data_IF_913782030463
#
_entry.id   IF_913782030463
#
_cell.length_a   1.000
_cell.length_b   1.000
_cell.length_c   1.000
_cell.angle_alpha   90.00
_cell.angle_beta   90.00
_cell.angle_gamma   90.00
#
_symmetry.space_group_name_H-M   'P 1'
#
loop_
_entity.id
_entity.type
_entity.pdbx_description
1 polymer ?
#
# COMPACT_ATOMS: atom_id res chain seq x y z
N UNK A 1 -0.86 31.45 1.60
CA UNK A 1 -1.53 30.55 1.77
C UNK A 1 -0.86 29.37 2.29
N UNK A 2 -1.28 28.42 3.45
CA UNK A 2 -0.17 27.57 3.63
C UNK A 2 -1.27 26.22 3.05
N UNK A 3 0.26 25.48 1.44
CA UNK A 3 -0.86 24.56 1.25
C UNK A 3 0.20 23.31 1.76
N UNK A 4 -0.67 22.32 2.66
CA UNK A 4 -0.40 21.23 3.54
C UNK A 4 -0.20 19.67 2.08
N UNK A 5 0.64 19.10 2.90
CA UNK A 5 0.70 17.42 2.38
C UNK A 5 -0.49 16.98 1.84
N UNK A 6 -1.99 17.23 3.27
CA UNK A 6 -3.16 16.51 2.97
C UNK A 6 -3.61 17.04 3.17
N UNK A 7 -5.31 16.95 2.85
CA UNK A 7 -6.69 17.95 3.60
C UNK A 7 -7.19 16.81 3.89
N UNK A 8 -8.15 17.39 4.94
CA UNK A 8 -9.11 16.33 5.54
C UNK A 8 -10.37 16.10 4.73
N UNK A 9 -10.30 14.25 4.29
CA UNK A 9 -11.19 13.78 3.14
C UNK A 9 -12.57 13.42 4.04
N UNK A 10 -12.86 13.44 5.23
CA UNK A 10 -13.78 13.15 5.92
C UNK A 10 -14.81 14.41 6.00
N UNK A 11 -15.90 14.08 5.35
CA UNK A 11 -16.92 14.99 5.52
C UNK A 11 -17.96 14.71 6.57
N UNK A 12 -19.11 15.52 6.47
CA UNK A 12 -19.71 15.80 7.70
C UNK A 12 -20.81 14.33 7.42
N UNK A 13 -21.05 14.48 5.96
CA UNK A 13 -22.09 12.96 5.54
C UNK A 13 -21.45 11.78 6.07
N UNK A 14 -20.16 11.57 6.05
CA UNK A 14 -19.25 10.29 6.50
C UNK A 14 -19.76 9.85 8.22
N UNK A 15 -19.18 11.65 9.32
CA UNK A 15 -19.64 11.56 10.28
C UNK A 15 -21.39 10.90 10.81
N UNK A 16 -22.02 11.34 9.99
CA UNK A 16 -23.58 11.31 10.24
C UNK A 16 -24.12 9.95 10.38
N UNK A 17 -23.46 9.12 9.88
CA UNK A 17 -23.39 7.66 10.11
C UNK A 17 -22.86 7.02 11.56
N UNK A 18 -22.17 7.69 11.94
CA UNK A 18 -21.44 7.19 12.94
C UNK A 18 -22.43 8.11 14.11
N UNK A 19 -22.80 8.42 14.00
CA UNK A 19 -23.54 9.78 14.86
C UNK A 19 -24.84 8.62 15.11
N UNK A 20 -25.27 8.84 13.97
CA UNK A 20 -26.77 7.73 13.96
C UNK A 20 -26.32 6.74 15.03
N UNK A 21 -25.16 5.78 14.85
CA UNK A 21 -24.97 4.46 15.63
C UNK A 21 -25.01 4.61 16.97
N UNK A 22 -24.16 5.76 17.12
CA UNK A 22 -23.70 6.73 18.54
C UNK A 22 -24.56 6.91 19.66
N UNK A 23 -26.10 7.37 18.78
CA UNK A 23 -27.58 7.68 19.06
C UNK A 23 -27.89 6.32 19.59
N UNK A 24 -27.71 5.31 19.10
CA UNK A 24 -28.80 3.94 19.41
C UNK A 24 -28.54 3.68 20.88
N UNK A 25 -29.74 2.62 21.93
CA UNK A 25 -30.01 2.60 23.24
C UNK A 25 -28.60 1.87 23.49
N UNK A 26 -28.25 1.11 22.96
CA UNK A 26 -27.28 0.28 23.16
C UNK A 26 -25.98 0.00 21.69
N UNK A 27 -25.19 1.25 21.47
CA UNK A 27 -24.31 0.80 20.14
C UNK A 27 -23.29 -0.23 20.00
N UNK A 28 -23.47 -1.04 19.54
CA UNK A 28 -22.35 -1.84 19.63
C UNK A 28 -20.61 -1.86 18.39
N UNK A 29 -20.18 -1.17 19.31
CA UNK A 29 -18.60 -0.13 18.46
C UNK A 29 -17.69 -1.17 18.00
N UNK A 30 -17.56 -2.34 18.85
CA UNK A 30 -16.52 -3.19 18.24
C UNK A 30 -17.08 -3.89 16.86
N UNK A 31 -15.99 -4.81 16.58
CA UNK A 31 -16.16 -5.64 15.15
C UNK A 31 -17.45 -5.90 14.82
N UNK A 32 -18.29 -5.94 14.17
CA UNK A 32 -19.51 -6.29 13.65
C UNK A 32 -19.91 -6.32 12.35
N UNK A 33 -21.44 -6.07 12.49
CA UNK A 33 -22.08 -6.07 11.01
C UNK A 33 -21.91 -4.92 10.49
N UNK A 34 -21.41 -3.65 10.48
CA UNK A 34 -20.50 -2.87 9.59
C UNK A 34 -19.04 -2.63 8.61
N UNK A 35 -18.64 -3.35 9.89
CA UNK A 35 -17.41 -4.08 9.13
C UNK A 35 -17.30 -5.16 7.99
N UNK A 36 -18.36 -6.12 8.37
CA UNK A 36 -18.77 -6.83 7.15
C UNK A 36 -19.13 -6.28 6.03
N UNK A 37 -20.57 -5.38 5.74
CA UNK A 37 -20.78 -4.62 4.83
C UNK A 37 -19.98 -4.08 4.14
N UNK A 38 -18.48 -3.85 5.04
CA UNK A 38 -17.44 -3.11 4.28
C UNK A 38 -16.53 -3.48 3.71
N UNK A 39 -16.59 -4.79 4.42
CA UNK A 39 -15.37 -5.95 3.67
C UNK A 39 -16.09 -6.53 2.39
N UNK A 40 -17.66 -6.07 1.95
CA UNK A 40 -18.53 -6.89 1.06
C UNK A 40 -18.04 -6.01 -0.11
N UNK A 41 -18.98 -4.64 0.26
CA UNK A 41 -18.39 -3.53 -0.49
C UNK A 41 -17.25 -2.94 -1.04
N UNK A 42 -16.44 -3.50 -0.58
CA UNK A 42 -14.67 -3.34 -0.92
C UNK A 42 -14.79 -4.55 -1.76
N UNK A 43 -15.12 -5.21 -1.54
CA UNK A 43 -14.50 -6.68 -2.20
C UNK A 43 -15.24 -6.55 -3.86
N UNK A 44 -16.46 -6.08 -3.80
CA UNK A 44 -17.38 -5.79 -4.93
C UNK A 44 -16.72 -4.50 -5.57
N UNK A 45 -16.48 -3.65 -5.27
CA UNK A 45 -15.14 -2.01 -5.50
C UNK A 45 -14.29 -2.70 -6.64
N UNK A 46 -13.22 -3.61 -5.53
CA UNK A 46 -11.79 -4.12 -6.00
C UNK A 46 -12.00 -5.04 -7.02
N UNK A 47 -13.55 -5.73 -7.24
CA UNK A 47 -13.46 -7.21 -8.12
C UNK A 47 -12.94 -8.04 -7.80
N UNK A 48 -12.46 -8.55 -5.86
CA UNK A 48 -12.10 -9.59 -5.44
C UNK A 48 -12.90 -10.43 -4.48
N UNK A 49 -12.82 -11.69 -4.68
CA UNK A 49 -13.63 -12.69 -3.86
C UNK A 49 -13.56 -11.97 -1.99
N UNK A 50 -12.92 -11.80 -1.62
CA UNK A 50 -12.74 -11.90 -0.11
C UNK A 50 -12.03 -10.30 0.23
N UNK A 51 -12.50 -9.91 1.75
CA UNK A 51 -11.96 -8.50 1.99
C UNK A 51 -11.88 -8.90 3.31
N UNK A 52 -10.87 -8.39 4.24
CA UNK A 52 -10.41 -8.47 5.70
C UNK A 52 -10.42 -7.05 6.23
N UNK A 53 -11.02 -6.63 6.98
CA UNK A 53 -11.09 -5.05 7.54
C UNK A 53 -10.07 -4.89 8.89
N UNK A 54 -9.06 -4.76 8.68
CA UNK A 54 -7.93 -4.15 9.83
C UNK A 54 -7.49 -2.62 10.58
N UNK A 55 -6.93 -2.69 11.22
CA UNK A 55 -6.92 -1.92 12.32
C UNK A 55 -5.49 -0.47 11.53
N UNK A 56 -5.12 -1.26 10.68
CA UNK A 56 -4.29 -0.52 9.59
C UNK A 56 -3.13 -1.20 8.57
N UNK A 57 -2.90 -0.35 7.31
CA UNK A 57 -2.29 -1.03 5.93
C UNK A 57 -1.02 -1.78 6.74
N UNK A 58 -0.15 -1.41 7.82
CA UNK A 58 0.98 -1.96 8.07
C UNK A 58 0.41 -3.35 8.81
N UNK A 59 -0.72 -3.78 9.76
CA UNK A 59 -1.17 -4.44 9.95
C UNK A 59 -1.85 -5.84 8.98
N UNK A 60 -2.29 -5.10 7.77
CA UNK A 60 -2.45 -5.86 6.37
C UNK A 60 -1.20 -6.78 5.98
N UNK A 61 -0.30 -5.48 5.80
CA UNK A 61 1.38 -6.09 5.58
C UNK A 61 1.65 -7.47 6.47
N UNK A 62 1.77 -7.44 7.80
CA UNK A 62 1.86 -8.15 8.68
C UNK A 62 1.54 -9.41 8.47
N UNK A 63 -0.11 -9.19 8.35
CA UNK A 63 -1.26 -10.56 8.45
C UNK A 63 -0.66 -11.45 6.83
N UNK A 64 -0.17 -10.63 6.02
CA UNK A 64 -0.13 -11.51 4.92
C UNK A 64 0.93 -12.08 5.00
N UNK A 65 2.49 -11.36 5.01
CA UNK A 65 3.62 -12.24 5.75
C UNK A 65 3.47 -13.29 6.82
N UNK A 66 2.35 -13.60 7.83
CA UNK A 66 2.30 -14.37 8.70
C UNK A 66 1.54 -15.71 8.29
N UNK A 67 0.60 -15.31 6.94
CA UNK A 67 0.34 -16.15 5.83
C UNK A 67 1.29 -16.64 5.02
N UNK A 68 1.86 -16.07 4.61
CA UNK A 68 2.97 -16.98 3.76
C UNK A 68 4.23 -17.94 4.38
N UNK A 69 4.20 -16.95 5.81
CA UNK A 69 5.16 -18.06 6.90
C UNK A 69 4.46 -19.13 7.48
N UNK A 70 2.36 -19.61 7.28
CA UNK A 70 2.16 -21.02 7.40
C UNK A 70 2.41 -21.52 6.14
N UNK A 71 2.36 -21.13 4.83
CA UNK A 71 2.85 -21.61 3.86
C UNK A 71 4.18 -22.44 3.25
N UNK A 72 5.21 -21.33 3.66
CA UNK A 72 6.30 -21.10 3.72
C UNK A 72 7.29 -21.53 5.12
N UNK A 73 6.94 -22.42 5.83
CA UNK A 73 7.00 -22.22 6.99
C UNK A 73 8.67 -22.24 7.87
N UNK A 74 9.57 -23.05 7.03
CA UNK A 74 11.15 -23.22 6.98
C UNK A 74 12.04 -21.59 6.08
N UNK A 75 10.70 -20.71 6.10
CA UNK A 75 11.21 -18.94 5.27
C UNK A 75 11.52 -19.19 3.91
N UNK A 76 12.35 -18.20 3.49
CA UNK A 76 12.98 -17.82 2.16
C UNK A 76 13.14 -16.47 1.83
N UNK A 77 13.14 -16.16 1.12
CA UNK A 77 13.79 -14.86 0.41
C UNK A 77 12.30 -14.54 -0.04
N UNK A 78 12.17 -13.13 0.26
CA UNK A 78 11.12 -12.45 -0.27
C UNK A 78 11.67 -10.95 -1.09
N UNK A 79 11.35 -10.60 -2.42
CA UNK A 79 11.79 -9.59 -3.20
C UNK A 79 10.66 -8.67 -2.81
N UNK A 80 11.27 -7.23 -2.57
CA UNK A 80 10.65 -6.20 -2.28
C UNK A 80 11.51 -4.94 -3.03
N UNK A 81 11.11 -4.07 -2.91
CA UNK A 81 11.72 -2.93 -3.86
C UNK A 81 12.84 -2.01 -2.28
N UNK A 82 13.37 -1.24 -2.53
CA UNK A 82 14.31 -0.49 -1.69
C UNK A 82 12.93 0.68 -1.74
N UNK A 83 12.53 0.91 -2.50
CA UNK A 83 11.65 2.17 -2.09
C UNK A 83 10.58 2.09 -2.31
N UNK A 84 9.80 2.00 -0.64
CA UNK A 84 8.27 1.51 -0.47
C UNK A 84 8.58 1.79 1.05
N UNK A 85 7.49 2.14 1.78
CA UNK A 85 7.22 1.98 3.42
C UNK A 85 7.54 0.81 4.16
N UNK A 86 8.05 1.58 5.45
CA UNK A 86 8.78 0.65 5.84
C UNK A 86 8.28 -0.47 6.42
N UNK A 87 6.91 -0.39 6.50
CA UNK A 87 6.01 -1.39 6.85
C UNK A 87 6.05 -2.40 5.92
N UNK A 88 6.40 -3.04 4.93
CA UNK A 88 6.73 -3.51 3.83
C UNK A 88 7.98 -5.04 4.11
N UNK A 89 9.06 -4.27 4.46
CA UNK A 89 10.08 -4.62 4.73
C UNK A 89 10.18 -5.15 6.37
N UNK A 90 9.55 -4.19 7.04
CA UNK A 90 9.37 -4.67 8.62
C UNK A 90 8.59 -5.74 8.60
N UNK A 91 7.64 -6.30 7.93
CA UNK A 91 6.72 -7.65 8.16
C UNK A 91 7.70 -8.89 7.49
N UNK A 92 8.81 -8.35 6.52
CA UNK A 92 9.46 -9.34 6.00
C UNK A 92 10.12 -10.03 6.81
N UNK A 93 11.25 -9.40 7.29
CA UNK A 93 11.79 -9.46 8.42
C UNK A 93 11.09 -9.67 10.49
N UNK A 94 10.27 -9.57 10.27
CA UNK A 94 9.67 -10.19 11.59
C UNK A 94 8.84 -11.31 11.52
N UNK A 95 8.71 -11.83 9.96
CA UNK A 95 7.95 -13.04 9.74
C UNK A 95 9.23 -14.00 9.81
N UNK A 96 10.58 -13.86 9.64
CA UNK A 96 11.79 -14.52 10.01
C UNK A 96 12.04 -15.00 8.47
N UNK A 97 11.87 -14.04 7.47
CA UNK A 97 12.11 -13.87 5.69
C UNK A 97 13.12 -13.11 5.53
N UNK A 98 14.12 -13.59 4.52
CA UNK A 98 15.41 -12.64 4.18
C UNK A 98 14.72 -11.69 3.12
N UNK A 99 14.84 -10.26 3.19
CA UNK A 99 14.08 -9.33 2.44
C UNK A 99 15.65 -8.97 1.14
N UNK A 100 14.98 -9.56 0.41
CA UNK A 100 15.54 -9.81 -1.24
C UNK A 100 15.16 -8.08 -1.91
N UNK A 101 16.62 -7.52 -2.15
CA UNK A 101 16.05 -6.26 -2.46
C UNK A 101 16.32 -5.99 -4.19
N UNK A 102 15.48 -5.54 -4.75
CA UNK A 102 15.68 -5.56 -6.12
C UNK A 102 14.96 -3.56 -6.52
N UNK A 103 15.80 -3.39 -7.38
CA UNK A 103 15.86 -1.64 -7.37
C UNK A 103 14.79 -1.29 -8.34
N UNK A 104 13.89 -0.23 -8.68
CA UNK A 104 12.72 0.16 -8.97
C UNK A 104 13.05 0.51 -10.95
N UNK A 105 11.47 0.66 -11.54
CA UNK A 105 12.03 1.71 -12.66
C UNK A 105 11.86 3.21 -12.39
N UNK A 106 11.74 4.45 -12.89
CA UNK A 106 11.68 5.88 -12.29
C UNK A 106 10.01 5.89 -13.30
N UNK A 107 9.69 5.31 -14.12
CA UNK A 107 8.58 5.42 -14.97
C UNK A 107 7.42 5.10 -14.02
N UNK A 108 7.62 4.28 -13.16
CA UNK A 108 6.23 3.06 -12.61
C UNK A 108 6.34 3.51 -11.17
N UNK A 109 7.63 4.14 -10.63
CA UNK A 109 8.29 3.81 -9.55
C UNK A 109 8.07 2.48 -8.47
N UNK A 110 8.14 1.59 -9.35
CA UNK A 110 7.59 -0.03 -9.10
C UNK A 110 9.02 -0.99 -9.47
N UNK A 111 8.81 -2.23 -8.60
CA UNK A 111 10.10 -2.98 -9.69
C UNK A 111 10.64 -2.67 -10.62
N UNK A 112 11.83 -3.06 -10.67
CA UNK A 112 12.46 -3.45 -12.34
C UNK A 112 11.77 -4.97 -12.74
N UNK A 113 10.89 -5.29 -13.36
CA UNK A 113 10.45 -6.60 -13.60
C UNK A 113 11.27 -7.78 -14.20
N UNK A 114 12.61 -7.35 -15.06
CA UNK A 114 13.42 -7.67 -15.55
C UNK A 114 14.63 -8.17 -14.39
N UNK A 115 14.71 -7.29 -13.29
CA UNK A 115 15.73 -7.10 -12.64
C UNK A 115 15.05 -8.24 -11.59
N UNK A 116 13.60 -8.05 -11.15
CA UNK A 116 12.82 -9.59 -10.49
C UNK A 116 13.12 -10.57 -11.41
N UNK A 117 12.73 -11.19 -12.78
CA UNK A 117 12.86 -12.01 -12.91
C UNK A 117 14.06 -12.76 -13.31
N UNK A 118 15.29 -12.41 -13.38
CA UNK A 118 16.81 -12.57 -13.53
C UNK A 118 17.08 -13.27 -11.84
N UNK A 119 16.37 -12.57 -10.86
CA UNK A 119 16.84 -13.20 -9.46
C UNK A 119 16.20 -14.25 -9.09
N UNK A 120 14.88 -14.53 -9.41
CA UNK A 120 13.72 -16.12 -9.59
C UNK A 120 14.15 -16.43 -10.44
N UNK A 121 14.87 -16.47 -11.01
CA UNK A 121 16.09 -17.71 -12.60
C UNK A 121 17.23 -18.11 -11.64
N UNK A 122 17.51 -17.05 -10.79
CA UNK A 122 19.03 -17.46 -10.14
C UNK A 122 18.92 -18.33 -9.17
N UNK A 123 17.77 -17.74 -8.25
CA UNK A 123 17.68 -17.89 -6.77
C UNK A 123 16.29 -19.04 -6.36
N UNK A 124 16.91 -20.27 -6.06
CA UNK A 124 15.42 -21.03 -6.00
C UNK A 124 15.02 -20.62 -4.44
N UNK A 125 15.66 -20.24 -3.33
CA UNK A 125 15.04 -19.51 -1.88
C UNK A 125 14.37 -18.31 -2.07
N UNK A 126 13.75 -18.03 -3.07
CA UNK A 126 12.69 -17.14 -3.35
C UNK A 126 11.54 -17.83 -3.46
N UNK A 127 10.78 -17.17 -2.40
CA UNK A 127 9.17 -17.78 -2.10
C UNK A 127 8.12 -16.77 -2.47
N UNK A 128 8.51 -15.44 -2.37
CA UNK A 128 7.78 -14.61 -2.76
C UNK A 128 8.31 -13.26 -3.52
N UNK A 129 7.37 -12.67 -3.88
CA UNK A 129 7.60 -10.89 -4.57
C UNK A 129 6.56 -10.30 -3.60
N UNK A 130 6.88 -9.24 -2.95
CA UNK A 130 5.89 -8.26 -2.43
C UNK A 130 6.42 -6.79 -2.81
N UNK A 131 5.22 -7.06 -3.65
CA UNK A 131 5.41 -5.67 -4.69
C UNK A 131 4.38 -4.37 -4.39
N UNK A 132 5.01 -3.11 -4.58
CA UNK A 132 4.80 -2.03 -3.90
C UNK A 132 4.02 -1.18 -5.20
N UNK A 133 2.69 -0.58 -5.54
CA UNK A 133 2.38 0.93 -6.32
C UNK A 133 2.40 1.82 -5.70
N UNK A 134 4.10 2.12 -5.67
CA UNK A 134 3.83 3.55 -4.95
C UNK A 134 3.12 4.92 -5.90
N UNK A 135 2.77 5.61 -4.45
CA UNK A 135 2.80 6.83 -5.58
C UNK A 135 1.16 7.00 -6.55
N UNK A 136 0.28 6.05 -6.63
CA UNK A 136 -0.50 5.73 -7.23
C UNK A 136 -0.09 5.58 -8.85
N UNK A 137 0.99 4.70 -9.06
CA UNK A 137 1.17 4.02 -10.35
C UNK A 137 1.11 2.94 -10.04
N UNK A 138 0.49 2.49 -11.43
CA UNK A 138 1.04 0.90 -11.36
C UNK A 138 2.26 0.15 -11.73
N UNK A 139 3.32 -0.44 -10.76
CA UNK A 139 4.18 -1.11 -10.75
C UNK A 139 3.72 -2.60 -11.44
N UNK A 140 2.71 -2.96 -12.10
CA UNK A 140 2.90 -4.41 -12.88
C UNK A 140 2.57 -4.32 -14.72
N UNK A 141 4.06 -4.57 -14.90
CA UNK A 141 4.08 -4.70 -16.42
C UNK A 141 3.36 -6.41 -16.82
N UNK A 142 3.12 -6.15 -17.99
CA UNK A 142 2.49 -7.70 -18.58
C UNK A 142 3.69 -8.62 -18.34
N UNK A 143 4.73 -8.26 -18.56
CA UNK A 143 6.11 -9.65 -18.95
C UNK A 143 6.00 -9.66 -17.45
N UNK A 144 5.99 -9.09 -16.21
CA UNK A 144 5.72 -9.51 -14.91
C UNK A 144 4.89 -10.36 -14.88
N UNK A 145 3.77 -10.34 -15.19
CA UNK A 145 2.17 -10.54 -14.96
C UNK A 145 2.34 -12.12 -15.46
N UNK A 146 2.98 -12.11 -16.70
CA UNK A 146 3.12 -13.43 -17.87
C UNK A 146 3.93 -14.29 -16.74
N UNK A 147 5.05 -13.79 -16.05
CA UNK A 147 6.13 -14.54 -15.68
C UNK A 147 5.80 -15.53 -14.16
N UNK A 148 4.95 -13.94 -13.54
CA UNK A 148 5.00 -14.88 -12.51
C UNK A 148 3.57 -15.98 -12.30
N UNK A 149 2.41 -15.56 -13.87
CA UNK A 149 1.19 -16.81 -14.01
C UNK A 149 1.98 -18.20 -14.55
N UNK A 150 3.23 -17.76 -15.36
CA UNK A 150 3.57 -19.46 -15.63
C UNK A 150 4.46 -19.99 -14.88
N UNK A 151 4.83 -19.45 -13.67
CA UNK A 151 6.15 -20.20 -12.48
C UNK A 151 5.06 -20.21 -11.42
N UNK A 152 4.02 -19.81 -10.97
CA UNK A 152 3.38 -19.66 -9.80
C UNK A 152 4.06 -19.12 -9.00
N UNK A 153 4.84 -17.87 -9.26
CA UNK A 153 5.48 -16.82 -7.87
C UNK A 153 4.27 -16.77 -7.19
N UNK A 154 4.34 -16.77 -5.87
CA UNK A 154 3.50 -16.30 -4.66
C UNK A 154 3.50 -14.83 -4.97
N UNK A 155 2.54 -13.92 -5.15
CA UNK A 155 2.91 -12.88 -5.33
C UNK A 155 1.87 -11.87 -4.18
N UNK A 156 2.47 -10.75 -3.53
CA UNK A 156 1.52 -9.68 -2.44
C UNK A 156 1.45 -8.14 -3.28
N UNK A 157 0.77 -7.61 -3.16
CA UNK A 157 0.70 -6.59 -3.52
C UNK A 157 0.03 -5.54 -2.45
N UNK A 158 1.14 -4.58 -2.08
CA UNK A 158 0.93 -3.28 -1.53
C UNK A 158 -0.06 -2.49 -2.47
N UNK A 159 -1.06 -1.80 -2.15
CA UNK A 159 -1.92 -0.97 -2.92
C UNK A 159 -2.40 0.34 -2.01
N UNK A 160 -1.46 0.22 -1.13
CA UNK A 160 -2.23 1.69 0.13
C UNK A 160 -1.83 2.77 -0.28
N UNK A 161 -0.89 3.08 -1.40
CA UNK A 161 -1.35 4.25 -1.81
C UNK A 161 -1.43 5.01 -3.52
N UNK A 162 -2.35 3.51 -3.76
CA UNK A 162 -2.75 3.35 -5.43
C UNK A 162 -4.18 2.58 -5.10
N UNK A 163 -5.24 3.24 -4.65
CA UNK A 163 -6.32 2.73 -4.32
C UNK A 163 -6.89 2.78 -5.63
N UNK A 164 -7.51 1.79 -6.60
CA UNK A 164 -7.96 2.40 -8.06
C UNK A 164 -7.34 2.21 -9.58
N UNK A 165 -5.77 1.77 -8.67
CA UNK A 165 -5.13 2.21 -10.00
C UNK A 165 -5.26 0.67 -10.77
N UNK A 166 -5.21 0.58 -12.26
CA UNK A 166 -6.20 -0.04 -13.16
C UNK A 166 -4.55 -0.80 -13.90
N UNK A 167 -4.63 -2.37 -13.90
CA UNK A 167 -3.20 -3.19 -14.71
C UNK A 167 -3.62 -2.94 -16.59
N UNK A 168 -2.62 -3.66 -16.99
CA UNK A 168 -3.11 -3.30 -18.81
C UNK A 168 -4.60 -4.07 -19.40
N UNK A 169 -4.65 -5.39 -18.01
CA UNK A 169 -6.52 -6.04 -18.34
C UNK A 169 -7.48 -5.59 -17.48
N UNK A 170 -7.40 -3.57 -17.20
CA UNK A 170 -8.40 -3.29 -16.58
C UNK A 170 -8.76 -3.72 -15.30
N UNK A 171 -8.71 -4.59 -14.50
CA UNK A 171 -8.51 -5.12 -13.81
C UNK A 171 -8.11 -3.94 -12.87
N UNK A 172 -8.13 -3.60 -11.33
CA UNK A 172 -7.59 -2.53 -10.09
C UNK A 172 -6.37 -3.94 -9.74
N UNK A 173 -5.60 -2.95 -9.51
CA UNK A 173 -4.09 -3.23 -8.92
C UNK A 173 -4.80 -4.02 -7.39
N UNK A 174 -4.17 -5.09 -6.69
CA UNK A 174 -4.50 -5.60 -5.51
C UNK A 174 -5.54 -6.77 -5.78
N UNK A 175 -5.70 -7.06 -7.71
CA UNK A 175 -6.81 -8.09 -7.74
C UNK A 175 -6.08 -9.10 -8.89
N UNK A 176 -4.75 -9.14 -9.05
CA UNK A 176 -3.58 -9.75 -9.14
C UNK A 176 -3.29 -10.73 -8.62
N UNK A 177 -2.60 -10.44 -7.55
CA UNK A 177 -1.63 -11.39 -6.77
C UNK A 177 -2.53 -12.18 -5.59
N UNK A 178 -1.73 -13.42 -4.88
CA UNK A 178 -2.33 -13.90 -3.96
C UNK A 178 -2.95 -13.57 -3.25
N UNK A 179 -2.25 -12.43 -2.43
CA UNK A 179 -2.73 -11.32 -1.37
C UNK A 179 -2.66 -9.97 -1.79
N UNK A 180 -3.50 -8.82 -1.26
CA UNK A 180 -3.52 -7.46 -1.49
C UNK A 180 -3.08 -6.90 -0.14
N UNK A 181 -2.57 -5.71 0.11
CA UNK A 181 -2.50 -4.75 1.18
C UNK A 181 -3.27 -3.29 0.93
N UNK A 182 -4.03 -3.31 1.43
CA UNK A 182 -4.50 -1.66 1.41
C UNK A 182 -4.65 -1.24 3.04
N UNK A 183 -4.23 0.51 2.37
CA UNK A 183 -4.58 1.31 4.07
C UNK A 183 -5.79 2.65 4.12
N UNK A 184 -6.08 3.01 4.69
CA UNK A 184 -7.05 3.53 4.98
C UNK A 184 -6.88 5.07 6.07
N UNK A 185 -5.18 5.34 5.86
CA UNK A 185 -4.45 6.29 6.86
C UNK A 185 -5.26 7.50 6.21
N UNK A 186 -5.10 8.60 7.39
CA UNK A 186 -5.30 9.79 6.96
C UNK A 186 -5.37 10.45 5.58
N UNK A 187 -3.82 10.07 4.67
CA UNK A 187 -3.27 10.46 3.63
C UNK A 187 -4.13 10.33 2.38
N UNK A 188 -4.68 8.88 3.04
CA UNK A 188 -4.58 8.22 1.30
C UNK A 188 -5.75 8.47 0.87
N UNK A 189 -6.35 8.00 -0.80
CA UNK A 189 -7.11 8.37 -1.22
C UNK A 189 -8.46 7.98 -0.55
N UNK A 190 -8.84 7.74 0.66
CA UNK A 190 -9.87 7.62 1.21
C UNK A 190 -9.71 7.09 3.08
N UNK A 191 -9.96 7.65 3.84
CA UNK A 191 -9.73 6.95 4.89
C UNK A 191 -10.55 6.59 5.92
N UNK A 192 -10.48 5.79 7.29
CA UNK A 192 -11.35 5.61 7.79
C UNK A 192 -10.44 6.04 9.38
N UNK A 193 -10.37 7.21 9.09
CA UNK A 193 -9.28 7.58 10.75
C UNK A 193 -8.07 6.92 10.34
N UNK A 194 -8.02 5.53 11.18
CA UNK A 194 -6.85 4.34 10.48
C UNK A 194 -7.44 3.09 10.43
N UNK A 195 -6.61 2.49 9.52
CA UNK A 195 -7.54 0.93 9.32
C UNK A 195 -7.21 0.72 7.61
N UNK A 196 -6.89 -0.49 7.38
CA UNK A 196 -6.80 -0.79 6.17
C UNK A 196 -7.51 -2.35 5.89
N UNK A 197 -7.18 -2.88 4.47
CA UNK A 197 -7.34 -4.13 4.34
C UNK A 197 -6.64 -4.83 3.37
N UNK A 198 -6.91 -6.43 3.84
CA UNK A 198 -6.55 -7.56 2.76
C UNK A 198 -7.70 -8.02 2.20
N UNK A 199 -7.31 -8.57 0.75
CA UNK A 199 -8.02 -8.87 -0.48
C UNK A 199 -7.30 -10.14 -0.79
N UNK A 200 -8.04 -11.14 -1.18
CA UNK A 200 -7.71 -12.34 -1.72
C UNK A 200 -8.21 -12.62 -2.49
N UNK A 201 -8.30 -13.87 -3.27
CA UNK A 201 -9.35 -14.41 -4.45
C UNK A 201 -9.36 -16.60 -3.89
N UNK A 202 -8.54 -16.79 -2.64
CA UNK A 202 -8.34 -18.03 -1.94
C UNK A 202 -8.91 -18.34 -1.23
N UNK A 203 -10.44 -18.94 -0.84
CA UNK A 203 -10.71 -19.00 0.15
C UNK A 203 -10.25 -19.41 1.73
N UNK A 204 -8.84 -20.65 1.28
CA UNK A 204 -8.46 -21.28 2.63
C UNK A 204 -7.77 -20.22 3.26
N UNK A 205 -7.19 -18.52 2.18
CA UNK A 205 -6.22 -17.63 2.80
C UNK A 205 -7.01 -17.18 3.63
N UNK A 206 -8.54 -17.06 3.22
CA UNK A 206 -9.34 -15.75 3.49
C UNK A 206 -9.33 -16.37 4.72
N UNK A 207 -10.18 -17.40 5.08
CA UNK A 207 -10.59 -18.23 6.60
C UNK A 207 -9.11 -18.41 7.69
N UNK A 208 -7.74 -18.26 7.19
CA UNK A 208 -6.81 -18.37 7.81
C UNK A 208 -6.46 -16.63 8.40
N UNK A 209 -6.77 -15.84 7.49
CA UNK A 209 -6.52 -14.05 7.34
C UNK A 209 -7.17 -14.52 8.70
N UNK A 210 -8.66 -14.42 8.45
CA UNK A 210 -9.45 -14.39 9.67
C UNK A 210 -9.45 -14.52 11.16
N UNK A 211 -9.02 -15.96 11.15
CA UNK A 211 -8.18 -16.37 12.65
C UNK A 211 -7.44 -15.56 12.78
N UNK A 212 -5.86 -15.20 11.71
CA UNK A 212 -4.95 -14.76 11.87
C UNK A 212 -5.42 -12.94 12.45
N UNK A 213 -6.14 -12.39 12.33
CA UNK A 213 -6.56 -11.56 12.88
C UNK A 213 -7.09 -10.92 13.85
N UNK A 214 -7.53 -12.52 14.72
CA UNK A 214 -8.01 -12.14 15.68
C UNK A 214 -8.03 -13.65 16.63
N UNK A 215 -6.60 -13.31 17.24
CA UNK A 215 -6.04 -14.61 18.13
C UNK A 215 -5.94 -15.48 17.63
N UNK A 216 -5.88 -16.08 16.43
CA UNK A 216 -5.99 -17.62 15.81
C UNK A 216 -7.01 -17.98 16.59
N UNK A 217 -8.42 -17.58 16.54
CA UNK A 217 -9.69 -18.03 17.49
C UNK A 217 -10.40 -18.92 16.02
N UNK A 218 -11.14 -20.37 16.37
CA UNK A 218 -11.34 -21.31 15.68
C UNK A 218 -12.85 -20.88 15.14
N UNK A 219 -13.28 -19.92 16.08
CA UNK A 219 -14.61 -18.95 15.70
C UNK A 219 -14.92 -18.32 14.70
N UNK A 220 -13.85 -17.58 14.41
CA UNK A 220 -13.34 -16.96 13.42
C UNK A 220 -13.53 -17.07 12.36
N UNK A 221 -13.50 -18.48 11.88
CA UNK A 221 -13.60 -19.09 10.62
C UNK A 221 -14.94 -19.45 9.87
N UNK A 222 -15.44 -19.06 8.67
CA UNK A 222 -16.77 -19.63 8.70
C UNK A 222 -17.04 -21.12 7.81
N UNK A 223 -15.32 -21.44 8.13
CA UNK A 223 -15.43 -23.04 7.37
C UNK A 223 -15.90 -24.16 8.66
N UNK A 224 -16.76 -24.90 8.30
CA UNK A 224 -18.26 -25.64 9.13
C UNK A 224 -17.15 -26.66 9.31
N UNK A 225 -15.97 -27.56 8.09
CA UNK A 225 -14.97 -28.41 8.21
C UNK A 225 -14.51 -28.44 8.82
N UNK A 226 -13.25 -27.34 8.33
CA UNK A 226 -12.70 -26.77 9.89
C UNK A 226 -13.01 -27.03 11.00
N UNK A 227 -13.96 -26.01 11.55
CA UNK A 227 -14.39 -26.16 12.63
C UNK A 227 -14.30 -27.75 13.45
N UNK A 228 -15.39 -28.19 12.82
CA UNK A 228 -15.60 -29.66 13.13
C UNK A 228 -14.24 -30.36 13.39
N UNK A 229 -13.55 -30.40 12.63
CA UNK A 229 -12.07 -31.08 12.42
C UNK A 229 -11.24 -30.56 14.22
N UNK A 230 -11.29 -29.50 14.34
CA UNK A 230 -10.86 -29.32 15.52
C UNK A 230 -11.42 -29.41 16.74
N UNK A 231 -12.61 -29.34 16.91
CA UNK A 231 -13.69 -29.70 18.22
C UNK A 231 -13.73 -30.73 18.33
N UNK A 232 -13.80 -32.26 16.92
CA UNK A 232 -13.51 -33.39 17.29
C UNK A 232 -12.35 -34.07 17.50
N UNK A 233 -10.67 -33.42 17.07
CA UNK A 233 -9.41 -33.91 17.76
C UNK A 233 -9.41 -32.99 19.41
N UNK A 234 -9.86 -32.16 19.50
CA UNK A 234 -9.09 -31.86 21.10
C UNK A 234 -10.84 -31.59 21.83
N UNK A 235 -11.81 -32.79 22.34
CA UNK A 235 -12.42 -32.92 22.86
C UNK A 235 -12.27 -32.06 24.33
N UNK A 236 -11.05 -31.92 24.53
CA UNK A 236 -11.19 -31.27 26.27
C UNK A 236 -10.93 -29.73 26.26
N UNK A 237 -11.07 -29.60 25.34
CA UNK A 237 -11.21 -27.83 25.02
C UNK A 237 -12.78 -27.58 24.73
N UNK A 238 -13.09 -26.16 25.69
CA UNK A 238 -14.02 -25.62 25.09
C UNK A 238 -14.14 -24.87 24.04
N UNK A 239 -15.11 -25.86 22.89
CA UNK A 239 -14.80 -25.48 21.08
C UNK A 239 -15.35 -23.50 20.65
N UNK A 240 -15.70 -22.87 22.03
CA UNK A 240 -15.64 -21.68 21.36
C UNK A 240 -14.04 -21.10 22.62
N UNK A 241 -13.26 -21.53 22.42
CA UNK A 241 -12.18 -20.97 23.27
C UNK A 241 -10.78 -22.00 22.37
N UNK A 242 -10.74 -22.60 21.46
CA UNK A 242 -9.95 -23.11 20.71
C UNK A 242 -8.98 -22.42 19.44
N UNK A 243 -7.84 -21.74 20.30
CA UNK A 243 -7.04 -20.87 19.40
C UNK A 243 -5.91 -21.77 18.24
N UNK A 244 -6.08 -22.22 17.15
CA UNK A 244 -5.53 -22.79 16.24
C UNK A 244 -4.25 -22.57 15.87
N UNK A 245 -3.67 -21.29 16.27
CA UNK A 245 -2.50 -20.81 15.69
C UNK A 245 -1.75 -19.49 16.77
N UNK A 246 -0.33 -19.48 16.88
CA UNK A 246 0.32 -17.78 17.39
C UNK A 246 -0.35 -17.23 16.08
N UNK A 247 -0.62 -15.65 16.64
CA UNK A 247 -1.65 -15.17 15.82
C UNK A 247 -1.94 -13.62 16.41
N UNK A 248 -2.36 -12.46 16.04
CA UNK A 248 -2.66 -11.31 16.75
C UNK A 248 -4.01 -10.64 16.87
N UNK A 249 -4.56 -9.54 17.47
CA UNK A 249 -5.65 -8.90 17.48
C UNK A 249 -5.38 -7.62 16.74
N UNK A 250 -5.77 -7.31 15.58
CA UNK A 250 -5.81 -6.32 14.67
C UNK A 250 -7.06 -6.25 14.03
N UNK A 251 -8.38 -6.58 14.84
CA UNK A 251 -9.51 -6.14 14.40
C UNK A 251 -9.42 -4.30 13.93
N UNK A 252 -10.61 -4.33 13.66
CA UNK A 252 -10.95 -2.70 13.14
C UNK A 252 -12.43 -3.04 13.54
N UNK A 253 -13.28 -1.69 14.00
CA UNK A 253 -14.37 -1.30 14.71
C UNK A 253 -15.36 -1.00 13.10
N UNK A 254 -16.63 -0.52 14.58
CA UNK A 254 -17.87 0.01 13.49
C UNK A 254 -17.65 1.23 13.13
N UNK A 255 -17.16 1.81 13.76
CA UNK A 255 -17.23 3.35 13.24
C UNK A 255 -16.16 3.75 12.04
N UNK A 256 -15.00 3.25 12.31
CA UNK A 256 -14.12 2.67 10.83
C UNK A 256 -14.71 2.03 9.16
N UNK A 257 -15.79 1.39 9.89
CA UNK A 257 -15.99 0.90 9.11
C UNK A 257 -17.27 1.84 8.45
N UNK A 258 -18.10 2.34 9.19
CA UNK A 258 -19.08 3.55 8.32
C UNK A 258 -18.78 4.27 7.82
N UNK A 259 -17.56 4.91 8.16
CA UNK A 259 -17.04 6.23 7.34
C UNK A 259 -16.04 5.50 6.13
N UNK A 260 -15.42 4.43 6.01
CA UNK A 260 -14.95 3.78 4.74
C UNK A 260 -16.65 3.63 4.10
N UNK A 261 -17.15 3.21 4.18
CA UNK A 261 -18.57 2.94 3.40
C UNK A 261 -18.96 3.97 2.58
N UNK A 262 -19.01 4.77 3.59
CA UNK A 262 -19.31 6.62 2.84
C UNK A 262 -18.86 6.61 1.95
N UNK A 263 -17.07 6.96 2.43
CA UNK A 263 -15.94 7.40 1.38
C UNK A 263 -15.92 6.88 -0.10
N UNK A 264 -16.19 5.14 0.36
CA UNK A 264 -16.38 4.23 -0.74
C UNK A 264 -17.33 4.74 -2.01
N UNK A 265 -18.32 5.49 -1.54
CA UNK A 265 -19.47 5.72 -3.16
C UNK A 265 -18.60 6.66 -3.01
N UNK A 266 -17.23 7.76 -2.96
CA UNK A 266 -17.30 8.68 -3.71
C UNK A 266 -15.78 8.45 -4.65
N UNK A 267 -15.23 6.97 -4.25
CA UNK A 267 -13.81 6.94 -4.25
C UNK A 267 -13.29 7.14 -5.94
N UNK A 268 -14.13 6.94 -6.55
CA UNK A 268 -13.97 6.65 -8.10
C UNK A 268 -13.49 8.08 -8.95
N UNK A 269 -14.67 8.62 -8.48
CA UNK A 269 -14.68 10.37 -8.58
C UNK A 269 -13.19 10.93 -7.82
N UNK A 270 -12.69 10.55 -6.69
CA UNK A 270 -11.71 10.76 -6.02
C UNK A 270 -10.70 10.57 -7.02
N UNK A 271 -10.22 9.27 -7.54
CA UNK A 271 -9.43 9.05 -8.45
C UNK A 271 -9.20 9.38 -9.64
N UNK A 272 -10.05 9.91 -10.25
CA UNK A 272 -10.76 10.58 -11.00
C UNK A 272 -9.97 12.04 -11.24
N UNK A 273 -10.15 12.61 -10.30
CA UNK A 273 -9.76 13.92 -10.20
C UNK A 273 -8.30 13.71 -9.98
N UNK A 274 -8.06 12.99 -9.13
CA UNK A 274 -6.21 13.13 -8.91
C UNK A 274 -5.28 12.81 -9.95
N UNK A 275 -6.07 11.49 -10.66
CA UNK A 275 -5.15 11.41 -11.99
C UNK A 275 -5.10 12.49 -12.93
N UNK A 276 -6.19 13.42 -12.82
CA UNK A 276 -6.37 14.84 -14.13
C UNK A 276 -5.38 15.68 -13.21
N UNK A 277 -5.36 16.17 -11.90
CA UNK A 277 -4.79 17.16 -11.07
C UNK A 277 -3.41 16.52 -11.71
N UNK A 278 -2.98 15.40 -11.63
CA UNK A 278 -1.46 15.20 -12.23
C UNK A 278 -0.71 15.60 -12.95
N UNK A 279 -1.94 14.93 -14.39
CA UNK A 279 -1.31 14.86 -15.93
C UNK A 279 -1.65 16.35 -16.01
N UNK A 280 -2.17 17.27 -15.80
CA UNK A 280 -1.89 18.90 -15.60
C UNK A 280 -0.94 19.57 -15.30
N UNK A 281 -0.49 18.59 -14.12
CA UNK A 281 1.01 19.31 -13.26
C UNK A 281 1.99 19.39 -13.87
N UNK A 282 2.27 17.87 -14.74
CA UNK A 282 2.79 17.57 -15.29
C UNK A 282 3.38 18.24 -17.03
N UNK A 283 2.28 19.12 -17.35
CA UNK A 283 1.98 19.67 -18.48
C UNK A 283 3.15 21.30 -18.15
N UNK A 284 2.51 21.62 -17.33
CA UNK A 284 3.04 22.82 -16.77
C UNK A 284 4.24 23.11 -16.05
N UNK A 285 5.09 21.78 -15.33
CA UNK A 285 6.06 22.38 -14.59
C UNK A 285 7.47 22.16 -15.15
N UNK A 286 8.90 22.60 -14.96
CA UNK A 286 9.61 22.50 -16.04
C UNK A 286 10.20 21.32 -16.50
N UNK A 287 10.91 21.20 -17.83
CA UNK A 287 11.93 20.32 -18.16
C UNK A 287 12.88 19.52 -17.65
N UNK A 288 13.56 20.29 -16.42
CA UNK A 288 14.21 19.86 -15.73
C UNK A 288 13.24 18.38 -14.16
N UNK A 289 12.52 18.55 -14.47
CA UNK A 289 12.01 17.44 -13.26
C UNK A 289 11.33 16.46 -14.23
N UNK A 290 11.46 15.41 -13.60
CA UNK A 290 11.45 14.01 -14.61
C UNK A 290 9.38 14.09 -14.63
N UNK A 291 9.02 13.96 -16.35
CA UNK A 291 7.33 13.71 -16.72
C UNK A 291 7.36 12.39 -17.01
N UNK A 292 8.16 12.14 -17.72
CA UNK A 292 7.73 10.04 -18.40
C UNK A 292 7.63 9.15 -17.40
N UNK A 293 6.28 9.42 -16.71
CA UNK A 293 5.65 8.52 -15.77
C UNK A 293 4.66 8.23 -16.18
N UNK A 294 4.27 6.57 -16.36
CA UNK A 294 3.49 5.96 -17.35
C UNK A 294 2.51 6.38 -16.26
N UNK A 295 1.31 7.13 -17.02
CA UNK A 295 0.21 7.62 -16.54
C UNK A 295 -0.70 6.46 -16.64
N UNK A 296 -0.68 5.10 -17.80
CA UNK A 296 -1.71 3.85 -17.78
C UNK A 296 -2.31 3.29 -16.53
N UNK A 297 -3.58 3.54 -16.69
CA UNK A 297 -4.29 2.91 -15.09
C UNK A 297 -3.87 3.79 -13.87
N UNK A 298 -3.35 4.65 -13.60
CA UNK A 298 -2.68 5.96 -12.75
C UNK A 298 -3.90 6.20 -11.91
N UNK A 299 -3.14 6.15 -10.22
CA UNK A 299 -4.31 7.01 -9.70
C UNK A 299 -3.77 7.79 -8.57
N UNK A 300 -3.53 8.76 -8.81
CA UNK A 300 -2.16 9.74 -8.78
C UNK A 300 -2.20 9.48 -6.82
N UNK A 301 -1.57 9.84 -6.43
CA UNK A 301 -1.42 10.20 -4.46
C UNK A 301 -0.84 11.34 -3.84
N UNK A 302 0.35 11.38 -5.09
CA UNK A 302 0.63 12.97 -5.11
C UNK A 302 1.50 13.51 -6.28
N UNK A 303 1.86 14.84 -5.93
CA UNK A 303 2.58 15.37 -7.25
C UNK A 303 4.38 14.86 -7.13
N UNK A 304 4.46 14.17 -7.68
CA UNK A 304 5.80 13.14 -7.57
C UNK A 304 6.71 14.61 -8.41
N UNK A 305 8.04 15.33 -7.89
CA UNK A 305 8.85 15.71 -8.22
C UNK A 305 10.43 15.19 -8.21
N UNK A 306 11.07 14.54 -9.29
CA UNK A 306 12.09 14.02 -9.64
C UNK A 306 12.75 14.98 -10.12
N UNK A 307 14.17 15.24 -10.00
CA UNK A 307 14.87 15.91 -11.24
C UNK A 307 15.80 15.20 -11.97
N UNK A 308 15.89 15.65 -12.98
CA UNK A 308 16.36 14.53 -14.60
C UNK A 308 17.59 14.31 -14.30
N UNK A 309 18.99 15.06 -13.58
CA UNK A 309 19.55 14.96 -13.08
C UNK A 309 20.00 15.34 -12.12
N UNK A 310 21.16 14.76 -11.57
CA UNK A 310 21.69 14.66 -9.67
C UNK A 310 22.45 16.48 -9.72
N UNK A 311 21.49 17.04 -9.43
CA UNK A 311 21.88 18.35 -9.16
C UNK A 311 21.67 18.95 -7.03
N UNK A 312 22.31 19.04 -6.73
CA UNK A 312 22.31 19.37 -5.14
C UNK A 312 21.59 21.04 -4.87
N UNK A 313 22.46 21.75 -5.94
CA UNK A 313 22.06 23.50 -5.47
C UNK A 313 20.43 23.59 -6.22
N UNK A 314 20.20 23.57 -7.76
CA UNK A 314 19.10 23.54 -7.84
C UNK A 314 17.83 22.60 -6.81
N UNK A 315 18.00 21.25 -6.12
CA UNK A 315 17.50 20.48 -5.30
C UNK A 315 17.22 21.26 -3.79
N UNK A 316 18.30 22.15 -3.16
CA UNK A 316 18.02 22.68 -2.17
C UNK A 316 17.56 24.67 -2.39
N UNK A 317 17.40 24.99 -3.99
CA UNK A 317 16.90 26.36 -3.83
C UNK A 317 15.02 25.82 -4.20
N UNK A 318 14.54 24.44 -4.57
CA UNK A 318 13.34 24.17 -5.00
C UNK A 318 12.65 23.82 -3.11
N UNK A 319 13.26 23.07 -2.47
CA UNK A 319 13.44 23.32 -1.21
C UNK A 319 12.80 24.30 -0.46
N UNK A 320 13.87 25.45 -0.57
CA UNK A 320 13.99 26.88 0.08
C UNK A 320 12.76 27.38 -0.83
N UNK A 321 12.58 27.46 -1.95
CA UNK A 321 11.05 28.14 -2.37
C UNK A 321 10.12 27.56 -2.09
N UNK A 322 10.22 26.37 -1.68
CA UNK A 322 8.43 25.71 -0.76
C UNK A 322 8.55 26.06 0.54
N UNK A 323 9.78 26.16 1.27
CA UNK A 323 9.43 26.48 2.63
C UNK A 323 9.16 28.48 2.52
N UNK A 324 9.69 29.01 1.31
CA UNK A 324 9.15 30.34 1.86
C UNK A 324 7.71 30.71 1.24
N UNK A 325 7.18 30.07 0.42
CA UNK A 325 5.80 29.82 0.04
C UNK A 325 4.83 28.97 0.85
N UNK A 326 5.40 28.07 1.63
CA UNK A 326 4.73 27.40 3.07
C UNK A 326 4.08 26.50 2.36
N UNK A 327 4.65 25.25 1.59
CA UNK A 327 4.28 24.53 0.56
C UNK A 327 4.75 23.23 1.12
N UNK A 328 4.09 22.66 1.81
CA UNK A 328 4.35 21.38 2.50
C UNK A 328 4.73 20.02 1.74
N UNK A 329 6.16 19.36 1.52
CA UNK A 329 6.80 18.39 0.77
C UNK A 329 7.63 17.01 2.12
N UNK A 330 7.53 16.38 1.01
CA UNK A 330 8.58 15.05 1.89
C UNK A 330 9.56 14.71 0.93
N UNK A 331 10.72 14.90 1.21
CA UNK A 331 11.98 14.50 0.66
C UNK A 331 12.08 12.84 0.59
N UNK A 332 12.61 12.26 -0.67
CA UNK A 332 13.08 10.83 -0.93
C UNK A 332 11.07 10.67 -1.21
N UNK A 333 10.44 10.98 -1.55
CA UNK A 333 9.12 10.59 -2.00
C UNK A 333 8.47 9.37 -0.80
N UNK A 334 8.05 8.57 -1.50
CA UNK A 334 7.36 6.97 -0.83
C UNK A 334 8.46 6.73 0.18
N UNK A 335 7.97 6.36 1.76
CA UNK A 335 8.60 5.85 2.70
C UNK A 335 10.12 6.69 2.72
N UNK A 336 10.42 8.01 2.76
CA UNK A 336 11.49 9.03 2.60
C UNK A 336 12.48 8.31 1.78
N UNK A 337 12.47 7.54 0.46
CA UNK A 337 13.55 7.61 -0.38
C UNK A 337 13.81 6.13 -0.06
N UNK A 338 15.07 5.88 0.28
CA UNK A 338 15.98 4.62 0.03
C UNK A 338 16.04 4.01 1.31
N UNK A 339 15.03 2.90 1.64
CA UNK A 339 15.05 1.78 2.52
C UNK A 339 16.36 1.47 3.30
N UNK A 340 17.34 1.18 2.25
CA UNK A 340 18.65 0.22 3.02
C UNK A 340 19.11 1.44 3.59
N UNK A 341 19.24 2.68 3.27
CA UNK A 341 19.86 3.75 4.29
C UNK A 341 19.17 4.41 5.81
N UNK A 342 18.27 3.32 5.84
CA UNK A 342 17.63 3.34 7.22
C UNK A 342 18.07 2.68 8.41
N UNK A 343 18.07 3.09 9.90
CA UNK A 343 18.96 2.30 10.55
C UNK A 343 18.36 0.77 10.85
N UNK A 344 17.10 0.37 10.77
CA UNK A 344 16.71 -0.42 11.04
C UNK A 344 16.95 -1.81 9.87
N UNK A 345 17.09 -1.15 8.96
CA UNK A 345 17.83 -1.59 7.82
C UNK A 345 19.06 -2.25 7.56
N UNK A 346 19.90 -1.45 8.37
CA UNK A 346 21.35 -1.55 8.19
C UNK A 346 21.92 -2.20 9.11
N UNK A 347 20.62 -2.09 10.59
CA UNK A 347 21.25 -3.53 11.60
C UNK A 347 21.11 -4.86 11.38
N UNK A 348 20.47 -5.31 9.92
CA UNK A 348 20.46 -6.64 9.53
C UNK A 348 20.81 -6.85 8.20
N UNK A 349 20.96 -5.85 7.02
CA UNK A 349 22.12 -5.65 6.09
C UNK A 349 22.80 -4.56 5.42
N UNK A 350 23.67 -4.80 5.49
CA UNK A 350 24.71 -3.28 5.35
C UNK A 350 25.11 -3.05 4.26
N UNK A 351 25.07 -2.23 3.15
CA UNK A 351 25.43 -1.78 1.77
C UNK A 351 26.16 -0.83 2.01
N UNK A 352 27.04 -0.99 1.27
CA UNK A 352 28.04 0.55 1.29
C UNK A 352 27.89 0.94 -0.06
N UNK A 353 28.36 2.71 0.08
CA UNK A 353 27.77 3.38 -1.02
C UNK A 353 28.29 3.62 -2.36
N UNK A 354 29.03 2.25 -2.43
CA UNK A 354 28.94 1.71 -4.21
C UNK A 354 28.07 0.72 -4.43
N UNK A 355 27.72 0.00 -3.32
CA UNK A 355 26.66 -0.64 -3.81
C UNK A 355 25.50 -0.40 -4.12
N UNK A 356 24.88 0.69 -3.09
CA UNK A 356 23.88 0.99 -2.74
C UNK A 356 23.43 2.09 -4.45
N UNK A 357 25.00 2.69 -4.98
CA UNK A 357 24.49 3.42 -6.63
C UNK A 357 24.76 2.37 -7.33
N UNK A 358 25.49 1.14 -7.17
CA UNK A 358 25.71 0.12 -8.25
C UNK A 358 24.78 -0.10 -8.78
N UNK A 359 23.63 -0.61 -7.15
CA UNK A 359 22.49 -2.11 -7.31
C UNK A 359 21.28 -0.90 -7.54
N UNK A 360 20.99 0.16 -6.50
CA UNK A 360 20.02 0.76 -6.48
C UNK A 360 20.10 1.82 -6.99
N UNK A 361 20.11 2.70 -8.33
CA UNK A 361 20.46 3.75 -9.27
C UNK A 361 19.70 4.86 -8.87
N UNK A 362 18.24 4.48 -9.24
CA UNK A 362 17.13 5.14 -9.57
C UNK A 362 16.42 5.12 -7.91
N UNK A 363 16.63 4.17 -7.25
CA UNK A 363 16.01 4.31 -5.69
C UNK A 363 17.25 5.52 -5.35
N UNK A 364 18.30 5.38 -5.37
CA UNK A 364 19.20 6.75 -5.19
C UNK A 364 19.21 7.87 -5.47
N UNK A 365 18.61 7.82 -7.04
CA UNK A 365 18.66 9.52 -7.45
C UNK A 365 17.21 9.79 -6.30
N UNK A 366 16.04 9.08 -6.54
CA UNK A 366 15.16 9.87 -5.77
C UNK A 366 15.21 9.91 -4.55
N UNK A 367 15.89 9.35 -3.69
CA UNK A 367 16.72 9.54 -2.25
C UNK A 367 16.72 10.67 -2.24
N UNK A 368 18.02 11.24 -2.97
CA UNK A 368 18.99 12.32 -2.58
C UNK A 368 17.89 13.74 -3.93
N UNK A 369 17.14 13.16 -5.12
CA UNK A 369 16.72 14.14 -5.54
C UNK A 369 15.04 14.10 -6.36
N UNK A 370 14.41 13.23 -5.33
CA UNK A 370 13.42 12.91 -5.55
C UNK A 370 12.40 14.03 -4.27
N UNK A 371 10.57 14.40 -4.33
CA UNK A 371 10.18 14.44 -3.11
C UNK A 371 8.77 14.54 -3.60
N UNK A 372 7.45 14.46 -2.98
CA UNK A 372 6.30 14.85 -3.26
C UNK A 372 6.06 15.90 -2.60
N UNK A 373 4.71 16.68 -3.15
CA UNK A 373 3.54 17.47 -2.76
C UNK A 373 2.34 16.79 -2.92
N UNK A 374 1.33 17.70 -1.98
CA UNK A 374 0.24 17.04 -1.80
C UNK A 374 -0.87 17.01 -3.31
N UNK A 375 -1.68 16.26 -3.30
CA UNK A 375 -2.88 16.29 -4.12
C UNK A 375 -4.16 16.12 -4.04
N UNK A 376 -5.03 17.05 -4.39
CA UNK A 376 -6.53 16.89 -3.42
C UNK A 376 -7.15 16.74 -4.55
N UNK A 377 -8.39 16.25 -4.87
CA UNK A 377 -9.79 15.90 -5.63
C UNK A 377 -9.98 17.69 -5.54
N UNK A 378 -10.05 18.18 -4.54
CA UNK A 378 -10.29 19.50 -4.59
C UNK A 378 -9.56 20.53 -5.46
N UNK A 379 -8.96 20.44 -5.59
CA UNK A 379 -7.46 21.29 -6.22
C UNK A 379 -8.33 22.06 -7.65
N UNK A 380 -8.19 23.71 -7.75
CA UNK A 380 -8.41 23.94 -8.71
C UNK A 380 -7.39 24.34 -9.91
N UNK A 381 -7.36 24.63 -10.57
CA UNK A 381 -6.51 24.87 -11.91
C UNK A 381 -5.62 25.73 -12.10
N UNK A 382 -6.06 26.65 -11.07
CA UNK A 382 -5.41 28.12 -10.34
C UNK A 382 -4.32 27.52 -9.21
N UNK A 383 -4.69 26.51 -8.66
CA UNK A 383 -3.59 26.09 -7.70
C UNK A 383 -2.75 25.49 -7.95
N UNK A 384 -2.79 24.77 -9.27
CA UNK A 384 -2.40 23.70 -9.95
C UNK A 384 -1.27 24.22 -10.78
N UNK A 385 -1.85 25.59 -11.13
CA UNK A 385 -0.83 26.42 -11.78
C UNK A 385 -0.10 27.22 -10.94
N UNK A 386 -0.50 27.76 -10.09
CA UNK A 386 0.33 28.76 -9.06
C UNK A 386 1.90 27.64 -8.33
N UNK A 387 1.53 26.29 -8.12
CA UNK A 387 2.54 25.26 -7.39
C UNK A 387 3.16 25.37 -8.74
N UNK A 388 2.98 25.02 -10.10
CA UNK A 388 4.12 25.17 -11.19
C UNK A 388 4.84 26.28 -11.80
N UNK A 389 4.77 27.38 -11.03
CA UNK A 389 4.57 28.97 -11.24
C UNK A 389 5.62 29.17 -10.67
N UNK A 390 5.53 28.65 -9.46
CA UNK A 390 6.35 28.60 -8.52
C UNK A 390 7.70 27.86 -8.65
N UNK A 391 7.39 26.36 -9.11
CA UNK A 391 8.44 25.45 -9.60
C UNK A 391 9.55 26.05 -10.45
N UNK A 392 8.90 26.67 -11.69
CA UNK A 392 9.80 27.31 -12.47
C UNK A 392 10.47 29.21 -12.46
N UNK A 393 10.13 29.03 -11.32
CA UNK A 393 11.07 30.46 -10.52
C UNK A 393 11.69 29.97 -9.67
N UNK A 394 12.61 28.77 -9.85
CA UNK A 394 13.68 28.07 -9.24
C UNK A 394 14.73 28.86 -9.97
#
# INVERSE_FOLDING_TARGET
MKYPLMRNNILKEDLSSVINLLNESEPKLTSGPEVLKFEEEWSHWLGCKYSLFVNSGSSSNLLCLALLKEIFPKGGKVIVPPFTWSSDISSIIWMGFDPLFVDIKLETLGLDSNKVINELEKDKDIVAIFLTHAQGLNALDQTLIDYVNSNNIFLIEDVCESHGVTLPNNKKAGNFGDLSCFSFYYAHHMSTIEGGMICTNDENYYQILRMLRSHGMLRESNDELVKSKYVSEYKDLNPKFIFTRPAFNVRNNEIGALIGRSQLKRLDEIIFKRARNFEKFLELIPDWIFKDFNLNGQSNYAFNLVLNEPNNELFRRLCKSFDENSIEYRVGSAGGGNQLRQPYVKAIKNFSEEELKKSFPITEHIHFYGMYIGNFPDLTDNEITWLADIIKNV
#
